data_IF_954804689325
#
_entry.id   IF_954804689325
#
_cell.length_a   1.000
_cell.length_b   1.000
_cell.length_c   1.000
_cell.angle_alpha   90.00
_cell.angle_beta   90.00
_cell.angle_gamma   90.00
#
_symmetry.space_group_name_H-M   'P 1'
#
loop_
_entity.id
_entity.type
_entity.pdbx_description
1 polymer ?
#
# COMPACT_ATOMS: atom_id res chain seq x y z
N UNK A 1 16.22 -3.91 76.62
CA UNK A 1 17.07 -5.17 76.68
C UNK A 1 18.13 -5.26 75.28
N UNK A 2 19.35 -4.16 75.14
CA UNK A 2 20.55 -5.14 74.85
C UNK A 2 20.32 -6.13 73.34
N UNK A 3 21.97 -5.87 72.47
CA UNK A 3 23.21 -5.11 72.57
C UNK A 3 23.17 -4.95 71.27
N UNK A 4 24.00 -3.88 70.31
CA UNK A 4 25.20 -3.81 70.65
C UNK A 4 26.16 -4.73 69.75
N UNK A 5 27.26 -4.65 69.20
CA UNK A 5 28.15 -3.81 69.14
C UNK A 5 28.80 -3.81 67.76
N UNK A 6 29.27 -2.81 67.13
CA UNK A 6 30.68 -1.97 66.47
C UNK A 6 31.34 -2.62 65.03
N UNK A 7 32.37 -1.95 64.75
CA UNK A 7 32.73 -1.65 63.32
C UNK A 7 33.76 -2.14 62.24
N UNK A 8 33.80 -1.63 61.22
CA UNK A 8 35.14 -1.83 60.58
C UNK A 8 34.77 -1.69 58.91
N UNK A 9 34.95 -0.73 58.04
CA UNK A 9 35.75 -1.12 56.62
C UNK A 9 35.32 -1.43 55.65
N UNK A 10 35.91 -1.03 53.98
CA UNK A 10 36.22 -0.03 53.65
C UNK A 10 35.75 1.08 52.62
N UNK A 11 35.92 2.29 52.71
CA UNK A 11 35.70 3.09 51.50
C UNK A 11 36.65 2.55 50.53
N UNK A 12 35.69 2.87 48.67
CA UNK A 12 36.20 2.54 47.61
C UNK A 12 35.45 2.53 46.26
N UNK A 13 34.93 3.02 45.78
CA UNK A 13 35.39 4.61 45.05
C UNK A 13 34.31 5.09 43.98
N UNK A 14 34.65 6.54 44.06
CA UNK A 14 34.12 7.09 42.58
C UNK A 14 34.02 6.25 41.47
N UNK A 15 33.35 5.89 40.90
CA UNK A 15 33.89 6.17 39.76
C UNK A 15 34.11 7.28 38.57
N UNK A 16 35.27 7.30 38.03
CA UNK A 16 35.20 8.24 36.94
C UNK A 16 35.02 7.75 35.68
N UNK A 17 33.73 8.80 35.66
CA UNK A 17 33.35 8.82 33.76
C UNK A 17 34.85 9.14 32.92
N UNK A 18 35.76 8.37 32.42
CA UNK A 18 36.50 8.51 31.73
C UNK A 18 36.80 7.68 29.96
N UNK A 19 36.76 8.68 28.94
CA UNK A 19 37.08 8.06 27.70
C UNK A 19 36.34 6.87 27.40
N UNK A 20 35.06 6.83 27.16
CA UNK A 20 33.91 6.31 26.43
C UNK A 20 33.64 7.37 25.44
N UNK A 21 33.37 8.73 25.38
CA UNK A 21 32.07 9.61 24.83
C UNK A 21 32.65 10.47 23.47
N UNK A 22 33.96 10.20 23.32
CA UNK A 22 34.64 11.01 22.49
C UNK A 22 34.87 10.59 20.97
N UNK A 23 35.24 9.11 21.26
CA UNK A 23 35.38 8.16 19.40
C UNK A 23 33.32 8.28 19.05
N UNK A 24 32.69 8.23 19.98
CA UNK A 24 31.08 8.37 19.69
C UNK A 24 30.76 9.32 18.88
N UNK A 25 30.85 10.71 19.52
CA UNK A 25 30.86 11.67 19.10
C UNK A 25 31.04 12.25 17.38
N UNK A 26 32.61 11.60 17.36
CA UNK A 26 33.50 11.40 16.08
C UNK A 26 32.72 10.71 14.84
N UNK A 27 32.44 9.59 15.30
CA UNK A 27 31.21 8.82 14.59
C UNK A 27 29.81 9.38 14.56
N UNK A 28 29.38 10.24 14.97
CA UNK A 28 28.02 10.52 14.96
C UNK A 28 28.39 12.06 14.11
N UNK A 29 29.06 12.58 14.05
CA UNK A 29 29.73 14.03 13.85
C UNK A 29 29.74 13.38 11.86
N UNK A 30 30.25 12.49 11.53
CA UNK A 30 30.44 11.69 10.28
C UNK A 30 29.08 11.32 10.12
N UNK A 31 28.43 10.81 10.41
CA UNK A 31 26.82 10.24 10.05
C UNK A 31 25.85 11.39 9.50
N UNK A 32 26.67 12.50 10.58
CA UNK A 32 25.71 13.93 9.70
C UNK A 32 26.12 14.61 8.30
N UNK A 33 27.16 14.43 7.85
CA UNK A 33 28.08 14.63 6.62
C UNK A 33 27.37 13.63 5.61
N UNK A 34 27.64 12.51 5.78
CA UNK A 34 26.90 11.35 4.95
C UNK A 34 25.32 11.60 4.68
N UNK A 35 24.66 12.20 5.42
CA UNK A 35 23.25 12.09 5.28
C UNK A 35 22.83 13.47 4.78
N UNK A 36 23.52 14.80 4.88
CA UNK A 36 23.33 15.65 4.34
C UNK A 36 23.47 15.80 2.05
N UNK A 37 24.53 15.14 2.04
CA UNK A 37 24.67 14.44 0.74
C UNK A 37 23.45 13.88 -0.05
N UNK A 38 22.56 13.01 0.93
CA UNK A 38 21.27 12.27 0.74
C UNK A 38 20.30 13.45 0.86
N UNK A 39 19.72 14.08 1.26
CA UNK A 39 18.74 15.59 0.91
C UNK A 39 19.08 16.24 -0.35
N UNK A 40 20.25 16.60 -0.79
CA UNK A 40 20.15 17.03 -2.14
C UNK A 40 20.17 16.38 -3.34
N UNK A 41 20.50 14.82 -3.23
CA UNK A 41 20.27 13.88 -4.30
C UNK A 41 18.82 13.41 -4.44
N UNK A 42 18.09 13.62 -3.16
CA UNK A 42 16.64 13.24 -3.72
C UNK A 42 16.11 14.69 -3.92
N UNK A 43 16.79 15.75 -3.83
CA UNK A 43 16.00 16.98 -4.38
C UNK A 43 16.57 17.25 -5.94
N UNK A 44 17.51 16.25 -6.40
CA UNK A 44 17.95 16.97 -7.60
C UNK A 44 17.44 15.14 -8.73
N UNK A 45 17.36 14.22 -8.45
CA UNK A 45 16.18 13.56 -9.14
C UNK A 45 17.39 13.01 -9.91
N UNK A 46 19.18 12.64 -9.79
CA UNK A 46 19.88 11.67 -10.40
C UNK A 46 20.10 10.38 -9.58
N UNK A 47 19.79 9.48 -9.70
CA UNK A 47 20.54 8.48 -9.88
C UNK A 47 21.45 8.11 -11.26
N UNK A 48 23.30 8.11 -10.49
CA UNK A 48 23.85 7.65 -11.45
C UNK A 48 23.67 6.40 -12.35
N UNK A 49 22.69 6.51 -13.56
CA UNK A 49 23.11 4.92 -14.25
C UNK A 49 24.35 4.89 -14.61
N UNK A 50 25.20 3.91 -15.04
CA UNK A 50 26.07 3.50 -15.40
C UNK A 50 25.95 1.71 -15.83
N UNK A 51 25.85 1.49 -17.56
CA UNK A 51 26.47 0.20 -18.20
C UNK A 51 25.08 -0.61 -18.36
N UNK A 52 24.53 -1.50 -18.58
CA UNK A 52 25.17 -1.05 -20.30
C UNK A 52 23.91 -1.25 -21.47
N UNK A 53 24.43 -1.15 -22.76
CA UNK A 53 23.56 -1.11 -24.35
C UNK A 53 23.95 -2.30 -24.71
N UNK A 54 23.34 -2.85 -25.18
CA UNK A 54 23.44 -3.74 -26.54
C UNK A 54 22.60 -4.21 -27.14
N UNK A 55 22.80 -3.61 -28.59
CA UNK A 55 21.91 -3.53 -29.62
C UNK A 55 22.40 -5.09 -30.78
N UNK A 56 21.27 -5.76 -30.98
CA UNK A 56 21.66 -6.10 -32.16
C UNK A 56 20.02 -6.55 -32.65
N UNK A 57 20.43 -5.86 -34.00
CA UNK A 57 19.64 -5.98 -35.15
C UNK A 57 19.51 -7.34 -35.57
N UNK A 58 18.33 -8.22 -36.48
CA UNK A 58 18.46 -8.94 -37.35
C UNK A 58 17.23 -8.87 -37.56
N UNK A 59 16.41 -8.20 -39.03
CA UNK A 59 15.84 -8.92 -39.89
C UNK A 59 15.74 -10.58 -40.19
N UNK A 60 14.71 -11.13 -40.74
CA UNK A 60 15.03 -11.98 -42.07
C UNK A 60 13.52 -11.77 -42.07
N UNK A 61 13.35 -11.94 -43.69
CA UNK A 61 12.10 -11.86 -44.81
C UNK A 61 11.53 -13.72 -45.39
N UNK A 62 10.05 -13.34 -45.02
CA UNK A 62 8.94 -14.39 -45.49
C UNK A 62 9.66 -15.75 -46.46
N UNK A 63 8.87 -16.59 -47.12
CA UNK A 63 7.90 -16.41 -47.59
C UNK A 63 6.75 -17.55 -47.54
N UNK A 64 5.37 -17.08 -47.40
CA UNK A 64 4.32 -17.64 -48.31
C UNK A 64 4.11 -19.36 -47.72
N UNK A 65 2.62 -19.16 -47.49
CA UNK A 65 1.79 -20.32 -46.78
C UNK A 65 0.24 -20.08 -47.31
N UNK A 66 -0.16 -20.38 -48.64
CA UNK A 66 -1.60 -19.70 -48.85
C UNK A 66 -3.01 -21.23 -47.92
N UNK A 67 -3.81 -20.31 -47.67
CA UNK A 67 -5.29 -21.47 -47.46
C UNK A 67 -5.89 -20.38 -48.45
N UNK A 68 -6.21 -21.04 -49.20
CA UNK A 68 -7.37 -21.07 -50.58
C UNK A 68 -8.98 -21.71 -49.94
N UNK A 69 -9.66 -21.50 -49.49
CA UNK A 69 -11.25 -21.97 -49.72
C UNK A 69 -11.96 -20.99 -49.48
N UNK A 70 -12.84 -20.56 -50.86
CA UNK A 70 -14.09 -20.30 -50.98
C UNK A 70 -15.37 -20.99 -50.41
N UNK A 71 -16.03 -20.38 -49.97
CA UNK A 71 -17.14 -21.19 -48.95
C UNK A 71 -18.35 -20.05 -48.93
N UNK A 72 -18.64 -19.08 -49.86
CA UNK A 72 -19.78 -18.61 -49.37
C UNK A 72 -21.19 -19.82 -49.34
N UNK A 73 -21.89 -19.22 -48.46
CA UNK A 73 -23.10 -20.03 -49.13
C UNK A 73 -24.29 -19.07 -48.20
N UNK A 74 -25.18 -18.83 -48.84
CA UNK A 74 -26.59 -17.62 -48.68
C UNK A 74 -27.48 -18.17 -48.40
N UNK A 75 -28.32 -17.37 -47.43
CA UNK A 75 -29.88 -17.38 -46.81
C UNK A 75 -31.01 -18.51 -47.26
N UNK A 76 -31.41 -19.08 -45.99
CA UNK A 76 -33.08 -19.07 -45.81
C UNK A 76 -33.19 -19.99 -45.50
N UNK A 77 -34.37 -20.18 -44.28
CA UNK A 77 -35.71 -20.30 -44.05
C UNK A 77 -36.11 -20.82 -42.61
N UNK A 78 -37.26 -19.44 -42.52
CA UNK A 78 -37.68 -19.19 -40.97
C UNK A 78 -37.94 -20.67 -40.20
N UNK A 79 -38.39 -21.12 -38.90
CA UNK A 79 -39.16 -21.93 -38.09
C UNK A 79 -39.37 -20.91 -37.17
N UNK A 80 -40.31 -20.20 -37.09
CA UNK A 80 -40.90 -20.32 -35.32
C UNK A 80 -42.01 -21.47 -35.52
N UNK A 81 -41.55 -21.97 -33.78
CA UNK A 81 -42.18 -22.91 -33.10
C UNK A 81 -42.10 -22.42 -31.70
N UNK A 82 -43.50 -22.86 -30.97
CA UNK A 82 -43.61 -21.96 -29.72
C UNK A 82 -43.52 -22.33 -28.61
N UNK A 83 -43.94 -21.27 -27.89
CA UNK A 83 -44.58 -21.03 -25.88
C UNK A 83 -42.76 -21.46 -25.58
N UNK A 84 -42.29 -20.76 -25.14
CA UNK A 84 -41.83 -20.57 -23.41
C UNK A 84 -41.37 -19.21 -23.12
N UNK A 85 -42.47 -18.75 -22.39
CA UNK A 85 -42.75 -17.46 -21.00
C UNK A 85 -41.24 -17.74 -20.45
N UNK A 86 -40.14 -17.86 -20.89
CA UNK A 86 -39.25 -18.06 -19.79
C UNK A 86 -39.20 -17.07 -19.36
N UNK A 87 -39.87 -16.31 -18.07
CA UNK A 87 -39.32 -15.38 -16.93
C UNK A 87 -37.93 -15.26 -17.43
N UNK A 88 -37.38 -14.30 -18.06
CA UNK A 88 -35.79 -13.69 -17.97
C UNK A 88 -35.45 -13.80 -16.37
N UNK A 89 -34.77 -14.10 -15.73
CA UNK A 89 -34.57 -14.28 -14.50
C UNK A 89 -33.67 -12.41 -14.21
N UNK A 90 -34.27 -11.67 -13.86
CA UNK A 90 -33.80 -10.05 -13.92
C UNK A 90 -32.53 -10.34 -12.82
N UNK A 91 -32.02 -10.61 -13.18
CA UNK A 91 -30.09 -10.48 -12.30
C UNK A 91 -30.01 -9.16 -11.28
N UNK A 92 -30.31 -9.46 -10.10
CA UNK A 92 -30.01 -8.13 -9.31
C UNK A 92 -28.94 -7.42 -9.42
N UNK A 93 -28.61 -5.85 -9.46
CA UNK A 93 -27.61 -5.48 -9.98
C UNK A 93 -26.50 -5.52 -7.62
N UNK A 94 -25.22 -6.17 -8.47
CA UNK A 94 -24.51 -5.14 -6.97
C UNK A 94 -23.89 -3.56 -7.19
N UNK A 95 -24.00 -3.20 -6.30
CA UNK A 95 -23.54 -1.83 -5.81
C UNK A 95 -22.11 -1.72 -5.40
N UNK A 96 -21.22 -1.46 -5.57
CA UNK A 96 -19.86 -0.85 -4.92
C UNK A 96 -20.09 0.58 -4.83
N UNK A 97 -19.56 1.22 -3.37
CA UNK A 97 -19.07 2.60 -3.26
C UNK A 97 -18.11 2.50 -2.70
N UNK A 98 -17.08 3.17 -2.63
CA UNK A 98 -15.48 2.65 -2.13
C UNK A 98 -15.42 4.82 -1.99
N UNK A 99 -14.80 5.01 -0.73
CA UNK A 99 -14.68 5.98 -0.21
C UNK A 99 -13.27 6.52 0.33
N UNK A 100 -12.83 7.36 0.47
CA UNK A 100 -11.58 8.09 1.01
C UNK A 100 -12.11 8.33 2.64
N UNK A 101 -12.05 8.23 3.88
CA UNK A 101 -12.49 8.87 4.98
C UNK A 101 -10.98 10.09 5.52
N UNK A 102 -11.21 10.77 6.17
CA UNK A 102 -10.32 11.62 7.33
C UNK A 102 -9.23 12.92 5.93
N UNK A 103 -8.91 13.45 6.67
CA UNK A 103 -8.49 14.91 6.43
C UNK A 103 -6.65 15.16 6.06
N UNK A 104 -5.92 13.59 6.82
CA UNK A 104 -4.24 13.61 7.29
C UNK A 104 -3.75 12.94 6.25
N UNK A 105 -1.98 12.58 6.52
CA UNK A 105 -1.73 11.88 5.87
C UNK A 105 -1.59 10.34 6.08
N UNK A 106 -2.68 9.83 6.85
CA UNK A 106 -3.15 8.84 7.39
C UNK A 106 -4.75 8.82 7.08
N UNK A 107 -5.25 8.07 6.07
CA UNK A 107 -6.67 8.01 5.47
C UNK A 107 -7.20 6.40 5.39
N UNK A 108 -8.43 6.34 5.55
CA UNK A 108 -9.43 5.35 5.56
C UNK A 108 -9.84 4.85 4.29
N UNK A 109 -9.63 4.17 4.03
CA UNK A 109 -10.36 3.72 2.31
C UNK A 109 -11.33 2.70 2.76
N UNK A 110 -12.81 3.03 2.55
CA UNK A 110 -13.77 2.74 2.99
C UNK A 110 -14.67 2.21 1.55
N UNK A 111 -15.10 0.82 1.95
CA UNK A 111 -15.71 0.08 0.83
C UNK A 111 -16.86 -0.97 0.85
N UNK A 112 -18.19 -0.12 0.66
CA UNK A 112 -18.85 -0.99 1.07
C UNK A 112 -20.03 -1.50 -0.53
N UNK A 113 -20.36 -2.85 -0.15
CA UNK A 113 -20.83 -3.68 -1.29
C UNK A 113 -22.49 -3.83 -1.08
N UNK A 114 -23.12 -3.47 -1.95
CA UNK A 114 -24.71 -3.38 -1.56
C UNK A 114 -24.85 -4.69 -2.52
N UNK A 115 -25.97 -5.72 -2.67
CA UNK A 115 -26.68 -7.04 -3.09
C UNK A 115 -28.11 -6.08 -3.53
N UNK A 116 -28.32 -6.72 -4.50
CA UNK A 116 -29.76 -6.05 -4.80
C UNK A 116 -31.13 -7.06 -4.43
N UNK A 117 -30.95 -8.05 -3.95
CA UNK A 117 -31.41 -9.21 -3.87
C UNK A 117 -31.89 -9.63 -2.44
N UNK A 118 -32.42 -9.84 -1.52
CA UNK A 118 -32.79 -10.52 -0.11
C UNK A 118 -32.15 -11.46 -0.01
N UNK A 119 -30.80 -11.19 1.41
CA UNK A 119 -29.40 -11.79 1.73
C UNK A 119 -29.86 -13.47 2.50
N UNK A 120 -31.22 -13.45 2.61
CA UNK A 120 -31.70 -14.83 3.34
C UNK A 120 -30.89 -16.32 2.89
N UNK A 121 -30.32 -16.05 1.30
CA UNK A 121 -29.51 -17.12 0.80
C UNK A 121 -28.02 -16.54 1.15
N UNK A 122 -27.54 -16.01 1.33
CA UNK A 122 -26.46 -14.98 1.30
C UNK A 122 -25.56 -15.31 2.57
N UNK A 123 -26.28 -15.62 3.48
CA UNK A 123 -25.66 -15.84 5.03
C UNK A 123 -24.72 -16.56 5.17
N UNK A 124 -24.27 -17.73 4.07
CA UNK A 124 -23.54 -18.75 4.20
C UNK A 124 -22.21 -18.32 3.38
N UNK A 125 -22.45 -16.79 2.83
CA UNK A 125 -20.82 -16.73 1.74
C UNK A 125 -20.42 -15.94 2.75
N UNK A 126 -18.95 -16.11 2.18
CA UNK A 126 -18.38 -14.68 2.30
C UNK A 126 -17.44 -14.06 1.18
N UNK A 127 -17.75 -12.67 1.84
CA UNK A 127 -17.54 -11.81 0.54
C UNK A 127 -15.62 -11.22 0.78
N UNK A 128 -15.07 -11.57 -0.14
CA UNK A 128 -13.77 -11.04 -0.22
C UNK A 128 -13.07 -10.21 -1.37
N UNK A 129 -12.93 -8.93 -0.72
CA UNK A 129 -12.28 -7.39 -1.50
C UNK A 129 -10.57 -7.68 -2.04
N UNK A 130 -9.87 -7.50 -2.72
CA UNK A 130 -9.01 -7.57 -3.74
C UNK A 130 -8.95 -5.91 -3.74
N UNK A 131 -7.90 -5.87 -3.32
CA UNK A 131 -7.88 -3.93 -3.58
C UNK A 131 -6.27 -3.88 -4.13
N UNK A 132 -6.03 -3.16 -4.84
CA UNK A 132 -5.13 -3.05 -5.21
C UNK A 132 -4.24 -1.39 -4.90
N UNK A 133 -3.21 -1.62 -4.19
CA UNK A 133 -2.54 -0.09 -3.71
C UNK A 133 -1.39 0.56 -4.45
N UNK A 134 -1.94 1.59 -5.09
CA UNK A 134 -1.19 2.25 -6.12
C UNK A 134 0.30 2.52 -5.10
N UNK A 135 1.34 2.60 -5.97
CA UNK A 135 2.74 3.29 -5.14
C UNK A 135 2.74 4.73 -4.39
N UNK A 136 1.98 5.41 -4.54
CA UNK A 136 1.84 6.70 -4.00
C UNK A 136 1.29 6.17 -2.41
N UNK A 137 0.83 5.28 -2.37
CA UNK A 137 -0.05 4.62 -0.80
C UNK A 137 0.92 3.12 -0.06
N UNK A 138 0.52 3.62 0.97
CA UNK A 138 1.12 1.98 1.83
C UNK A 138 -0.13 1.46 3.04
N UNK A 139 -0.21 0.55 2.83
CA UNK A 139 -0.91 -0.07 4.19
C UNK A 139 0.29 -0.68 5.27
N UNK A 140 0.37 0.03 6.40
CA UNK A 140 1.47 -0.60 7.38
C UNK A 140 0.70 -1.97 8.15
N UNK A 141 1.65 -3.02 8.16
CA UNK A 141 1.84 -4.12 8.13
C UNK A 141 1.23 -4.33 9.77
N UNK A 142 1.79 -3.07 10.37
CA UNK A 142 1.76 -3.10 12.09
C UNK A 142 0.50 -2.29 12.58
N UNK A 143 0.32 -1.46 12.01
CA UNK A 143 -1.43 -0.96 12.02
C UNK A 143 -2.63 -2.38 12.13
N UNK A 144 -1.89 -2.95 10.43
CA UNK A 144 -3.20 -3.77 9.96
C UNK A 144 -3.10 -5.08 10.89
N UNK A 145 -2.23 -5.56 11.83
CA UNK A 145 -2.10 -6.80 12.73
C UNK A 145 -2.91 -6.10 13.95
N UNK A 146 -2.51 -5.10 14.37
CA UNK A 146 -3.03 -4.14 15.76
C UNK A 146 -4.77 -4.59 15.36
N UNK A 147 -5.33 -4.00 14.15
CA UNK A 147 -6.68 -4.18 13.33
C UNK A 147 -7.32 -5.37 13.53
N UNK A 148 -6.46 -6.63 13.54
CA UNK A 148 -6.84 -8.05 13.17
C UNK A 148 -7.15 -8.22 14.81
N UNK A 149 -6.17 -7.82 15.70
CA UNK A 149 -6.29 -8.25 17.20
C UNK A 149 -7.74 -7.88 17.57
N UNK A 150 -7.80 -6.49 17.52
CA UNK A 150 -8.97 -5.64 17.44
C UNK A 150 -10.26 -6.47 17.38
N UNK A 151 -10.28 -7.07 16.10
CA UNK A 151 -11.46 -7.32 15.10
C UNK A 151 -12.27 -6.43 15.12
N UNK A 152 -11.39 -5.39 14.37
CA UNK A 152 -11.94 -3.92 13.83
C UNK A 152 -11.59 -4.92 12.15
N UNK A 153 -10.89 -4.85 11.66
CA UNK A 153 -10.32 -5.46 10.03
C UNK A 153 -9.71 -6.59 9.76
N UNK A 154 -10.26 -7.49 9.01
CA UNK A 154 -9.68 -8.99 8.50
C UNK A 154 -8.86 -8.47 7.01
N UNK A 155 -7.74 -8.61 7.17
CA UNK A 155 -7.29 -7.68 5.66
C UNK A 155 -5.57 -8.83 5.82
N UNK A 156 -4.90 -9.18 4.61
CA UNK A 156 -3.62 -9.85 4.63
C UNK A 156 -2.79 -9.15 2.97
N UNK A 157 -1.77 -8.57 3.39
CA UNK A 157 -0.77 -8.40 2.30
C UNK A 157 -0.43 -9.46 1.79
N UNK A 158 -0.74 -9.45 0.24
CA UNK A 158 0.41 -10.53 -0.80
C UNK A 158 1.30 -10.67 -1.31
N UNK A 159 1.92 -9.54 -0.89
CA UNK A 159 3.68 -9.48 -0.94
C UNK A 159 4.07 -9.77 0.64
N UNK A 160 5.45 -10.24 0.61
CA UNK A 160 5.81 -10.07 1.73
C UNK A 160 7.30 -8.90 2.03
N UNK A 161 7.51 -8.62 0.68
CA UNK A 161 8.97 -7.44 1.46
C UNK A 161 7.84 -6.06 0.87
N UNK A 162 7.44 -5.33 1.89
CA UNK A 162 7.26 -4.26 2.13
C UNK A 162 8.52 -3.08 2.70
N UNK A 163 9.31 -2.66 2.00
CA UNK A 163 9.42 -1.28 2.61
C UNK A 163 8.74 -0.29 2.68
N UNK A 164 8.34 -0.01 4.06
CA UNK A 164 7.37 1.29 4.74
C UNK A 164 7.89 2.53 4.51
N UNK A 165 9.44 2.40 4.76
CA UNK A 165 10.13 3.56 4.44
C UNK A 165 10.10 4.17 2.76
N UNK A 166 10.37 3.23 1.93
CA UNK A 166 10.37 3.51 0.73
C UNK A 166 9.38 4.60 -0.03
N UNK A 167 9.88 5.97 -0.65
CA UNK A 167 9.22 6.87 -1.75
C UNK A 167 8.51 6.41 -2.57
N UNK A 168 7.71 7.01 -2.99
CA UNK A 168 6.79 6.30 -4.48
C UNK A 168 7.46 6.30 -5.09
N UNK A 169 8.59 6.44 -5.82
CA UNK A 169 8.89 6.11 -7.25
C UNK A 169 10.15 5.15 -6.61
N UNK A 170 10.59 4.51 -5.83
CA UNK A 170 10.68 3.06 -5.56
C UNK A 170 9.96 2.12 -5.42
N UNK A 171 8.56 2.38 -4.76
CA UNK A 171 7.49 1.54 -4.73
C UNK A 171 6.99 0.97 -5.78
N UNK A 172 6.61 -0.36 -5.69
CA UNK A 172 5.70 -1.39 -6.09
C UNK A 172 4.14 -1.14 -5.66
N UNK A 173 3.47 -1.41 -6.92
CA UNK A 173 1.91 -1.63 -6.22
C UNK A 173 1.83 -3.03 -5.64
N UNK A 174 0.99 -2.86 -4.93
CA UNK A 174 0.31 -4.28 -3.68
C UNK A 174 -0.69 -4.47 -3.67
N UNK A 175 -1.26 -5.87 -3.13
CA UNK A 175 -2.07 -6.25 -3.32
C UNK A 175 -2.36 -6.53 -1.96
N UNK A 176 -3.63 -6.53 -1.38
CA UNK A 176 -4.53 -6.30 -0.30
C UNK A 176 -5.79 -6.84 -0.64
N UNK A 177 -5.92 -8.40 0.17
CA UNK A 177 -7.38 -9.25 0.69
C UNK A 177 -7.67 -8.87 1.82
N UNK A 178 -9.27 -8.47 1.62
CA UNK A 178 -9.74 -7.94 2.82
C UNK A 178 -11.15 -8.54 2.73
N UNK A 179 -10.87 -9.36 3.96
CA UNK A 179 -12.48 -10.16 4.29
C UNK A 179 -13.41 -9.24 4.87
N UNK A 180 -14.44 -9.30 3.93
CA UNK A 180 -15.61 -8.23 4.10
C UNK A 180 -16.64 -8.70 5.06
N UNK A 181 -16.66 -8.04 6.49
CA UNK A 181 -17.50 -8.05 6.82
C UNK A 181 -19.38 -7.42 6.38
N UNK A 182 -20.33 -8.19 7.46
CA UNK A 182 -21.78 -7.70 7.13
C UNK A 182 -22.34 -6.28 8.20
N UNK A 183 -22.55 -5.63 7.29
CA UNK A 183 -22.87 -4.17 7.76
C UNK A 183 -24.01 -4.23 8.95
N UNK A 184 -24.09 -3.82 9.89
CA UNK A 184 -25.31 -4.44 10.89
C UNK A 184 -26.88 -3.37 10.46
N UNK A 185 -26.23 -1.85 10.12
CA UNK A 185 -27.33 -1.55 9.76
C UNK A 185 -27.86 -1.76 8.36
N UNK A 186 -27.35 -2.92 7.88
CA UNK A 186 -28.19 -2.90 6.34
C UNK A 186 -27.60 -4.41 6.27
N UNK A 187 -28.85 -4.82 6.01
CA UNK A 187 -29.43 -6.68 6.22
C UNK A 187 -28.28 -6.99 4.71
N UNK A 188 -28.46 -6.50 3.51
CA UNK A 188 -28.06 -6.14 2.57
C UNK A 188 -26.66 -6.02 1.97
N UNK A 189 -25.67 -5.48 3.12
CA UNK A 189 -24.71 -4.81 3.20
C UNK A 189 -23.66 -5.18 3.37
N UNK A 190 -22.53 -5.41 3.00
CA UNK A 190 -20.91 -5.92 3.21
C UNK A 190 -20.14 -4.43 3.61
N UNK A 191 -19.25 -4.18 4.11
CA UNK A 191 -18.32 -3.20 4.34
C UNK A 191 -16.85 -4.02 4.68
N UNK A 192 -16.11 -3.05 4.40
CA UNK A 192 -14.36 -3.32 4.28
C UNK A 192 -13.94 -1.91 4.72
N UNK A 193 -13.07 -1.66 5.74
CA UNK A 193 -12.07 -1.11 6.28
C UNK A 193 -10.74 -1.47 6.00
N UNK A 194 -9.93 -0.48 5.56
CA UNK A 194 -8.31 -0.51 5.17
C UNK A 194 -7.99 0.60 5.80
N UNK A 195 -7.16 0.97 6.35
CA UNK A 195 -5.90 2.35 6.62
C UNK A 195 -4.93 2.39 5.37
N UNK A 196 -4.83 3.40 5.40
CA UNK A 196 -3.62 3.56 3.94
C UNK A 196 -2.67 5.05 4.64
N UNK A 197 -1.91 5.53 4.28
CA UNK A 197 -1.00 6.38 4.53
C UNK A 197 -0.13 6.60 3.05
N UNK A 198 -0.20 7.90 3.20
CA UNK A 198 0.87 8.38 1.64
C UNK A 198 2.33 8.46 1.89
N UNK A 199 2.63 7.81 0.85
CA UNK A 199 4.27 7.68 0.82
C UNK A 199 4.77 9.03 0.57
N UNK A 200 6.00 9.41 0.73
CA UNK A 200 6.93 10.04 -0.04
C UNK A 200 7.10 10.47 -1.48
N UNK A 201 6.31 11.90 -1.82
CA UNK A 201 6.79 12.26 -3.48
C UNK A 201 7.29 13.06 -3.48
N UNK A 202 7.72 12.90 -4.45
CA UNK A 202 9.21 14.01 -5.35
C UNK A 202 8.39 15.22 -5.08
N UNK A 203 9.31 16.42 -4.92
CA UNK A 203 8.84 17.75 -5.31
C UNK A 203 8.29 17.92 -6.60
N UNK A 204 7.83 18.89 -7.11
CA UNK A 204 7.55 19.28 -8.51
C UNK A 204 7.18 20.60 -8.56
N UNK A 205 7.26 20.61 -9.74
CA UNK A 205 7.84 21.63 -10.31
C UNK A 205 6.62 22.62 -10.71
N UNK A 206 5.82 22.71 -10.37
CA UNK A 206 5.07 24.02 -11.23
C UNK A 206 3.84 23.39 -10.19
N UNK A 207 3.14 22.60 -9.66
CA UNK A 207 2.02 22.29 -8.78
C UNK A 207 2.26 21.99 -7.18
N UNK A 208 1.96 22.70 -6.33
CA UNK A 208 2.33 22.06 -5.13
C UNK A 208 1.85 20.92 -4.38
N UNK A 209 1.23 19.77 -5.42
CA UNK A 209 0.15 18.88 -4.96
C UNK A 209 0.58 17.84 -6.79
N UNK A 210 0.14 16.20 -5.84
CA UNK A 210 -0.07 15.11 -6.82
C UNK A 210 -1.13 14.47 -6.53
N UNK A 211 -1.64 13.32 -7.29
CA UNK A 211 -3.06 12.97 -7.22
C UNK A 211 -2.42 12.00 -7.65
N UNK A 212 -2.71 10.94 -6.61
CA UNK A 212 -3.20 9.60 -6.42
C UNK A 212 -4.11 8.68 -6.74
N UNK A 213 -4.49 8.06 -7.73
CA UNK A 213 -5.96 7.00 -8.36
C UNK A 213 -5.58 5.39 -7.63
N UNK A 214 -7.07 5.74 -6.59
CA UNK A 214 -7.29 4.50 -6.17
C UNK A 214 -8.48 3.25 -7.26
N UNK A 215 -7.72 2.81 -7.60
CA UNK A 215 -8.76 1.68 -8.77
C UNK A 215 -10.12 0.92 -7.63
N UNK A 216 -11.42 0.90 -8.29
CA UNK A 216 -11.92 -0.11 -8.01
C UNK A 216 -11.47 -1.29 -7.52
N UNK A 217 -11.88 -1.93 -6.90
CA UNK A 217 -11.15 -3.61 -6.20
C UNK A 217 -12.26 -4.59 -6.74
N UNK A 218 -11.58 -5.56 -6.97
CA UNK A 218 -12.28 -7.14 -7.31
C UNK A 218 -12.56 -7.27 -6.15
N UNK A 219 -14.30 -8.07 -6.59
CA UNK A 219 -15.22 -8.84 -5.68
C UNK A 219 -15.23 -9.98 -6.02
N UNK A 220 -14.99 -10.95 -4.91
CA UNK A 220 -14.51 -12.46 -4.99
C UNK A 220 -15.43 -13.08 -3.87
N UNK A 221 -16.66 -14.22 -4.16
CA UNK A 221 -17.74 -14.49 -3.65
C UNK A 221 -17.24 -15.75 -2.61
N UNK A 222 -17.46 -16.13 -2.52
CA UNK A 222 -17.52 -17.81 -1.47
C UNK A 222 -18.27 -18.09 -1.15
N UNK A 223 -19.22 -18.86 -1.42
CA UNK A 223 -20.26 -19.81 -0.32
C UNK A 223 -20.33 -21.28 -0.29
N UNK A 224 -20.50 -21.74 0.86
CA UNK A 224 -20.63 -23.39 1.19
C UNK A 224 -21.84 -24.03 0.03
N UNK A 225 -22.84 -23.46 -0.52
CA UNK A 225 -23.56 -23.97 -1.05
C UNK A 225 -23.60 -23.45 -2.57
N UNK A 226 -24.00 -24.19 -3.48
CA UNK A 226 -24.41 -23.41 -4.48
C UNK A 226 -25.65 -22.31 -5.04
N UNK A 227 -25.40 -21.86 -5.23
CA UNK A 227 -26.54 -20.36 -5.13
C UNK A 227 -27.26 -19.80 -6.54
N UNK A 228 -28.39 -20.21 -7.25
CA UNK A 228 -28.17 -19.52 -8.57
C UNK A 228 -28.20 -18.39 -8.90
N UNK A 229 -28.30 -17.37 -7.90
CA UNK A 229 -27.70 -15.96 -7.92
C UNK A 229 -26.52 -15.66 -8.34
N UNK A 230 -25.63 -16.68 -7.73
CA UNK A 230 -23.60 -16.61 -8.34
C UNK A 230 -23.42 -16.80 -9.69
N UNK A 231 -24.37 -17.34 -10.65
CA UNK A 231 -24.85 -17.75 -11.86
C UNK A 231 -24.85 -15.91 -12.75
N UNK A 232 -25.52 -15.02 -12.27
CA UNK A 232 -25.74 -14.11 -12.76
C UNK A 232 -24.10 -13.37 -12.76
N UNK A 233 -23.53 -13.61 -11.19
CA UNK A 233 -22.62 -12.54 -10.68
C UNK A 233 -21.35 -12.75 -11.66
N UNK A 234 -20.90 -14.38 -11.58
CA UNK A 234 -19.65 -15.05 -11.48
C UNK A 234 -19.32 -14.46 -13.15
N UNK A 235 -18.12 -14.04 -12.72
CA UNK A 235 -17.11 -14.29 -14.29
C UNK A 235 -16.19 -14.96 -14.60
N UNK A 236 -15.67 -15.13 -13.32
CA UNK A 236 -14.78 -16.31 -13.50
C UNK A 236 -14.25 -16.48 -12.10
N UNK A 237 -13.27 -17.68 -12.13
CA UNK A 237 -12.31 -18.46 -11.01
C UNK A 237 -11.39 -17.74 -10.56
N UNK A 238 -11.11 -17.40 -9.25
CA UNK A 238 -9.90 -16.81 -8.63
C UNK A 238 -9.74 -17.75 -7.69
N UNK A 239 -8.24 -18.85 -7.47
CA UNK A 239 -7.56 -19.05 -6.24
C UNK A 239 -7.77 -18.19 -5.09
N UNK A 240 -7.56 -17.77 -3.85
CA UNK A 240 -7.48 -17.04 -3.06
C UNK A 240 -7.65 -17.65 -1.60
N UNK A 241 -6.96 -17.41 -0.83
CA UNK A 241 -6.76 -17.75 0.66
C UNK A 241 -8.69 -18.12 1.38
N UNK A 242 -9.22 -19.02 1.79
CA UNK A 242 -10.23 -19.45 2.34
C UNK A 242 -10.28 -18.20 3.74
N UNK A 243 -9.68 -17.91 4.15
CA UNK A 243 -9.46 -17.56 5.89
C UNK A 243 -8.26 -16.78 6.03
N UNK A 244 -7.98 -15.96 6.99
CA UNK A 244 -7.03 -15.00 6.86
C UNK A 244 -5.79 -16.06 7.94
N UNK A 245 -6.15 -17.31 8.46
CA UNK A 245 -5.38 -17.64 9.61
C UNK A 245 -5.02 -19.25 8.98
N UNK A 246 -5.69 -19.93 8.00
CA UNK A 246 -5.35 -20.60 7.05
C UNK A 246 -4.97 -20.24 5.84
N UNK A 247 -3.88 -21.70 5.61
CA UNK A 247 -3.25 -21.09 4.56
C UNK A 247 -3.78 -22.60 2.78
N UNK A 248 -5.10 -22.72 3.43
CA UNK A 248 -6.31 -23.52 2.63
C UNK A 248 -7.03 -22.17 1.65
N UNK A 249 -6.20 -23.06 0.13
CA UNK A 249 -6.41 -22.22 -1.09
C UNK A 249 -8.56 -22.81 -1.26
N UNK A 250 -9.03 -21.31 -1.66
CA UNK A 250 -10.40 -21.23 -2.33
C UNK A 250 -11.00 -20.85 -3.61
N UNK A 251 -12.19 -21.63 -3.97
CA UNK A 251 -12.19 -20.94 -5.86
C UNK A 251 -13.35 -20.24 -5.20
N UNK A 252 -13.11 -19.10 -5.33
CA UNK A 252 -13.51 -17.90 -5.35
C UNK A 252 -14.49 -17.44 -7.16
N UNK A 253 -15.65 -17.09 -6.55
CA UNK A 253 -16.11 -16.35 -8.33
C UNK A 253 -16.17 -14.99 -8.08
N UNK A 254 -15.43 -13.87 -9.16
CA UNK A 254 -14.93 -13.22 -9.56
C UNK A 254 -16.33 -12.53 -9.35
N UNK A 255 -16.58 -11.39 -9.04
CA UNK A 255 -18.03 -10.90 -9.26
C UNK A 255 -18.16 -9.51 -10.59
N UNK A 256 -19.29 -9.78 -11.40
CA UNK A 256 -19.98 -8.48 -11.72
C UNK A 256 -20.31 -7.75 -10.84
N UNK A 257 -20.14 -6.10 -10.69
CA UNK A 257 -21.07 -5.45 -10.05
C UNK A 257 -20.85 -3.94 -10.83
N UNK A 258 -21.73 -2.87 -10.57
CA UNK A 258 -21.16 -1.80 -10.90
C UNK A 258 -21.07 -1.14 -9.84
N UNK A 259 -19.96 0.26 -9.67
CA UNK A 259 -19.58 1.19 -8.99
C UNK A 259 -20.25 2.03 -9.39
N UNK A 260 -19.84 3.09 -8.29
CA UNK A 260 -20.84 4.42 -7.99
C UNK A 260 -20.02 5.34 -8.63
N UNK A 261 -18.34 5.01 -8.46
CA UNK A 261 -17.23 5.79 -8.65
C UNK A 261 -16.57 4.92 -9.25
N UNK A 262 -15.87 5.47 -10.65
CA UNK A 262 -15.16 4.88 -11.91
C UNK A 262 -13.40 4.48 -10.49
N UNK A 263 -12.92 5.77 -9.73
CA UNK A 263 -11.93 5.80 -8.96
C UNK A 263 -11.99 6.11 -8.21
N UNK A 264 -11.34 6.45 -7.01
CA UNK A 264 -11.08 7.61 -6.20
C UNK A 264 -9.77 8.22 -6.17
N UNK A 265 -9.97 9.75 -6.01
CA UNK A 265 -8.18 10.25 -6.12
C UNK A 265 -8.35 11.09 -4.53
N UNK A 266 -7.01 10.62 -4.15
CA UNK A 266 -6.44 11.38 -3.18
C UNK A 266 -5.67 12.33 -3.68
N UNK A 267 -5.57 13.91 -2.89
CA UNK A 267 -4.70 14.53 -3.01
C UNK A 267 -3.83 14.83 -2.46
N UNK A 268 -2.50 14.76 -3.02
CA UNK A 268 -1.20 14.91 -2.01
C UNK A 268 -0.44 15.92 -1.95
N UNK A 269 -0.43 17.44 -0.74
CA UNK A 269 0.55 18.04 -1.31
C UNK A 269 2.19 17.46 -1.11
N UNK A 270 2.70 18.38 -1.98
CA UNK A 270 4.32 17.98 -2.77
C UNK A 270 5.02 19.52 -2.16
N UNK A 271 6.44 19.75 -2.12
CA UNK A 271 7.23 20.41 -1.97
C UNK A 271 7.07 21.05 -3.93
N UNK A 272 7.64 22.09 -4.12
CA UNK A 272 7.98 22.78 -5.13
C UNK A 272 9.68 22.59 -5.06
N UNK A 273 9.91 22.49 -6.32
CA UNK A 273 11.84 22.42 -6.97
C UNK A 273 11.96 23.89 -6.68
N UNK A 274 11.00 24.91 -7.20
CA UNK A 274 11.68 26.42 -7.30
C UNK A 274 12.41 26.68 -5.48
N UNK A 275 11.86 26.07 -4.94
CA UNK A 275 12.67 26.40 -2.99
C UNK A 275 13.61 25.26 -3.53
N UNK A 276 13.83 24.55 -4.16
CA UNK A 276 15.39 23.41 -3.40
C UNK A 276 16.59 25.04 -3.22
N UNK A 277 16.70 25.46 -4.47
CA UNK A 277 18.21 26.24 -4.15
C UNK A 277 18.07 26.73 -2.90
N UNK A 278 17.37 27.54 -2.73
CA UNK A 278 16.70 28.32 -1.18
C UNK A 278 16.99 27.71 0.12
N UNK A 279 16.27 26.84 0.15
CA UNK A 279 16.11 25.73 1.30
C UNK A 279 17.56 24.73 1.40
N UNK A 280 18.07 24.30 0.16
CA UNK A 280 19.86 23.95 0.33
C UNK A 280 20.25 24.48 0.63
N UNK A 281 20.52 26.23 0.49
CA UNK A 281 21.51 27.40 0.75
C UNK A 281 21.61 27.77 2.24
N UNK A 282 19.86 27.75 2.63
CA UNK A 282 19.86 28.34 4.31
C UNK A 282 20.57 27.33 4.94
N UNK A 283 20.08 25.97 4.29
CA UNK A 283 20.18 25.16 5.36
C UNK A 283 21.67 24.64 5.22
N UNK A 284 22.45 25.00 4.31
CA UNK A 284 24.20 24.29 4.70
C UNK A 284 24.57 25.38 5.58
N UNK A 285 24.40 27.28 4.91
CA UNK A 285 24.88 27.85 6.26
C UNK A 285 24.59 28.00 7.48
N UNK A 286 23.56 27.34 7.91
CA UNK A 286 23.07 27.18 9.52
C UNK A 286 23.80 26.51 10.01
N UNK A 287 23.97 24.91 8.57
CA UNK A 287 24.46 23.76 9.04
C UNK A 287 26.26 24.45 9.44
N UNK A 288 26.87 24.83 9.11
CA UNK A 288 28.14 25.27 9.02
C UNK A 288 28.42 26.53 10.30
N UNK A 289 27.75 27.31 10.55
CA UNK A 289 27.61 28.21 11.24
C UNK A 289 27.49 27.43 13.03
N UNK A 290 26.34 26.54 13.27
CA UNK A 290 25.86 25.47 14.02
C UNK A 290 27.22 24.58 14.71
N UNK A 291 27.78 24.06 13.06
CA UNK A 291 28.74 23.53 13.03
C UNK A 291 30.46 24.23 13.72
N UNK A 292 30.53 25.09 13.50
CA UNK A 292 31.44 25.67 13.76
C UNK A 292 31.38 26.37 14.74
N UNK A 293 30.68 26.68 15.40
CA UNK A 293 30.25 27.16 17.09
C UNK A 293 30.13 26.03 18.01
N UNK A 294 30.10 24.22 17.35
CA UNK A 294 29.93 23.52 18.56
C UNK A 294 31.52 23.38 18.07
N UNK A 295 32.46 23.13 17.16
CA UNK A 295 33.77 23.30 17.24
C UNK A 295 34.49 24.16 18.21
N UNK A 296 34.02 25.45 17.82
CA UNK A 296 34.88 26.30 19.22
C UNK A 296 34.35 26.07 20.72
N UNK A 297 33.07 25.26 20.99
CA UNK A 297 32.73 25.30 22.27
C UNK A 297 33.50 24.11 22.92
N UNK A 298 33.80 23.35 21.66
CA UNK A 298 35.10 21.81 22.48
C UNK A 298 36.43 22.71 22.31
N UNK A 299 36.81 23.07 21.46
CA UNK A 299 37.87 24.07 21.62
C UNK A 299 38.18 24.87 22.83
N UNK A 300 37.37 25.50 22.87
CA UNK A 300 37.38 26.16 24.24
C UNK A 300 37.03 25.99 25.58
N UNK A 301 36.35 25.08 26.11
CA UNK A 301 35.59 23.88 27.19
C UNK A 301 35.94 22.53 27.50
N UNK A 302 36.00 22.02 26.17
CA UNK A 302 37.35 20.43 26.01
C UNK A 302 38.41 20.32 27.04
N UNK A 303 38.24 19.48 28.22
CA UNK A 303 39.25 18.86 28.75
C UNK A 303 39.58 17.76 28.39
N UNK A 304 40.69 17.64 26.82
CA UNK A 304 41.15 16.65 26.56
C UNK A 304 41.95 16.53 27.77
N UNK A 305 41.64 15.65 28.75
CA UNK A 305 42.90 14.96 29.45
C UNK A 305 43.33 14.00 28.71
N UNK A 306 45.11 13.93 28.50
CA UNK A 306 45.67 12.83 27.60
C UNK A 306 46.24 11.72 28.33
#
# INVERSE_FOLDING_TARGET
>A
MRGAWSPGAPARPRRRHGQGGQLVLFYKLLWCFVGLGWSCSMATGRASELVGRSVCWLLWTSPRGACRVVGTCSSRYNQESPYKLGKKATCSEIILRQEVLKDGFHRDLLIKVKFGESIEDLQTCRLLIKQYIPTGLLVDPYELASLQESNITEAVMVSEDFNIEAPNYLSKESEVLIYARQDSQCIDCFQAFLPVHYRYHRPHSKDGETFIVVNNPDLLMYCDQELPILKCWAQSQVAAPCTLKNKDICQWNNMKYKSVFKNVTLQVPVGLTIHTSLVCSVTLLITILCSTLILLAIFKYGHFSL
#
